data_IF_472981101690
#
_entry.id   IF_472981101690
#
_cell.length_a   1.000
_cell.length_b   1.000
_cell.length_c   1.000
_cell.angle_alpha   90.00
_cell.angle_beta   90.00
_cell.angle_gamma   90.00
#
_symmetry.space_group_name_H-M   'P 1'
#
loop_
_entity.id
_entity.type
_entity.pdbx_description
1 polymer ?
#
# COMPACT_ATOMS: atom_id res chain seq x y z
N UNK A 1 -12.86 2.04 -6.76
CA UNK A 1 -13.37 0.52 -7.88
C UNK A 1 -14.47 0.73 -8.77
N UNK A 2 -15.79 1.19 -7.94
CA UNK A 2 -16.72 1.44 -8.79
C UNK A 2 -16.93 2.42 -9.62
N UNK A 3 -15.74 3.77 -9.36
CA UNK A 3 -15.65 4.59 -10.98
C UNK A 3 -14.54 4.34 -11.92
N UNK A 4 -14.48 3.15 -12.13
CA UNK A 4 -13.13 2.77 -12.57
C UNK A 4 -13.97 2.99 -14.77
N UNK A 5 -13.44 3.16 -15.20
CA UNK A 5 -14.09 3.35 -16.83
C UNK A 5 -13.41 2.10 -18.14
N UNK A 6 -12.37 1.74 -17.22
CA UNK A 6 -11.93 0.51 -18.53
C UNK A 6 -12.99 -0.84 -18.69
N UNK A 7 -13.10 -0.78 -19.71
CA UNK A 7 -14.29 -1.83 -20.63
C UNK A 7 -13.36 -3.30 -20.29
N UNK A 8 -13.96 -4.00 -19.96
CA UNK A 8 -13.75 -5.63 -20.31
C UNK A 8 -14.77 -6.17 -20.93
N UNK A 9 -14.55 -6.71 -22.30
CA UNK A 9 -15.85 -6.74 -22.92
C UNK A 9 -15.69 -8.55 -23.29
N UNK A 10 -16.50 -9.28 -23.36
CA UNK A 10 -16.65 -10.24 -23.67
C UNK A 10 -16.60 -10.81 -25.12
N UNK A 11 -16.30 -11.82 -26.63
CA UNK A 11 -16.06 -11.43 -27.77
C UNK A 11 -15.65 -12.80 -27.89
N UNK A 12 -17.18 -14.01 -27.86
CA UNK A 12 -16.35 -15.48 -28.18
C UNK A 12 -15.64 -15.92 -27.03
N UNK A 13 -14.66 -16.45 -27.01
CA UNK A 13 -13.56 -17.21 -26.24
C UNK A 13 -12.81 -16.12 -25.65
N UNK A 14 -12.64 -14.97 -26.12
CA UNK A 14 -11.43 -13.66 -25.14
C UNK A 14 -12.62 -12.55 -24.99
N UNK A 15 -11.55 -12.22 -23.92
CA UNK A 15 -12.02 -10.80 -23.42
C UNK A 15 -11.33 -9.52 -24.34
N UNK A 16 -11.61 -8.53 -24.32
CA UNK A 16 -11.53 -7.45 -25.34
C UNK A 16 -11.47 -6.29 -23.71
N UNK A 17 -10.72 -5.42 -23.80
CA UNK A 17 -10.34 -4.89 -22.80
C UNK A 17 -9.55 -3.27 -23.58
N UNK A 18 -10.51 -2.29 -22.88
CA UNK A 18 -10.16 -1.09 -23.66
C UNK A 18 -10.02 -0.22 -22.38
N UNK A 19 -9.63 0.65 -22.33
CA UNK A 19 -9.16 2.12 -20.89
C UNK A 19 -7.74 2.70 -21.22
N UNK A 20 -7.83 3.36 -20.15
CA UNK A 20 -6.91 4.33 -19.17
C UNK A 20 -6.29 4.02 -18.19
N UNK A 21 -5.65 4.03 -17.51
CA UNK A 21 -4.97 3.70 -15.92
C UNK A 21 -3.78 4.39 -15.69
N UNK A 22 -3.92 4.80 -14.83
CA UNK A 22 -2.43 5.76 -14.20
C UNK A 22 -2.22 4.95 -12.94
N UNK A 23 -1.40 5.10 -12.52
CA UNK A 23 -0.31 5.03 -10.99
C UNK A 23 -0.61 3.30 -10.78
N UNK A 24 -0.27 2.90 -11.68
CA UNK A 24 -0.21 1.35 -11.87
C UNK A 24 1.42 0.82 -11.65
N UNK A 25 1.80 0.25 -10.17
CA UNK A 25 2.52 0.39 -9.69
C UNK A 25 3.36 -1.06 -10.00
N UNK A 26 4.65 -1.18 -10.54
CA UNK A 26 5.30 -2.08 -11.17
C UNK A 26 5.28 -2.38 -12.50
N UNK A 27 4.18 -1.68 -13.04
CA UNK A 27 4.16 -1.68 -14.85
C UNK A 27 5.12 -0.84 -15.43
N UNK A 28 6.02 -0.76 -15.01
CA UNK A 28 7.61 -0.17 -15.80
C UNK A 28 8.24 -1.02 -15.78
N UNK A 29 8.49 -1.92 -14.70
CA UNK A 29 9.64 -2.96 -14.63
C UNK A 29 9.74 -3.71 -15.39
N UNK A 30 11.10 -3.79 -16.00
CA UNK A 30 11.24 -4.76 -17.00
C UNK A 30 11.68 -6.45 -16.83
N UNK A 31 11.08 -6.27 -15.46
CA UNK A 31 10.88 -8.15 -14.74
C UNK A 31 8.88 -8.59 -14.81
N UNK A 32 7.94 -7.15 -14.97
CA UNK A 32 6.75 -7.09 -15.08
C UNK A 32 6.25 -8.46 -15.99
N UNK A 33 5.99 -9.59 -15.91
CA UNK A 33 5.24 -10.37 -16.93
C UNK A 33 3.39 -10.47 -16.85
N UNK A 34 3.12 -10.04 -16.18
CA UNK A 34 1.72 -9.96 -15.59
C UNK A 34 0.93 -8.59 -15.18
N UNK A 35 0.28 -7.93 -16.26
CA UNK A 35 -0.92 -7.41 -15.04
C UNK A 35 -2.37 -7.48 -14.68
N UNK A 36 -2.47 -7.34 -14.27
CA UNK A 36 -4.06 -7.82 -12.91
C UNK A 36 -4.48 -6.79 -13.29
N UNK A 37 -5.10 -6.38 -14.55
CA UNK A 37 -6.30 -5.67 -14.72
C UNK A 37 -7.43 -5.56 -14.30
N UNK A 38 -8.40 -4.27 -13.74
CA UNK A 38 -9.52 -4.48 -13.26
C UNK A 38 -10.23 -3.72 -14.64
N UNK A 39 -11.26 -4.04 -15.05
CA UNK A 39 -12.19 -3.02 -15.32
C UNK A 39 -14.08 -3.82 -15.48
N UNK A 40 -14.81 -2.86 -16.07
CA UNK A 40 -16.42 -3.19 -15.73
C UNK A 40 -16.42 -4.23 -17.07
N UNK A 41 -17.35 -4.78 -16.91
CA UNK A 41 -17.72 -6.69 -17.55
C UNK A 41 -19.13 -6.40 -17.83
N UNK A 42 -19.87 -5.98 -16.72
CA UNK A 42 -21.40 -5.53 -16.99
C UNK A 42 -21.69 -4.20 -15.90
N UNK A 43 -22.03 -3.16 -16.95
CA UNK A 43 -21.55 -1.77 -16.01
C UNK A 43 -23.59 -1.32 -15.65
N UNK A 44 -24.43 -2.34 -16.18
CA UNK A 44 -25.85 -2.67 -15.79
C UNK A 44 -25.95 -3.26 -13.96
N UNK A 45 -24.95 -4.41 -13.71
CA UNK A 45 -24.76 -4.84 -12.57
C UNK A 45 -24.67 -4.20 -11.35
N UNK A 46 -25.12 -4.64 -10.03
CA UNK A 46 -25.21 -3.92 -9.06
C UNK A 46 -23.97 -3.46 -8.78
N UNK A 47 -23.81 -2.47 -8.12
CA UNK A 47 -22.71 -1.60 -7.95
C UNK A 47 -21.14 -2.38 -7.65
N UNK A 48 -21.15 -2.89 -7.31
CA UNK A 48 -20.11 -4.02 -6.19
C UNK A 48 -19.77 -5.55 -7.37
N UNK A 49 -20.69 -5.40 -7.98
CA UNK A 49 -20.54 -6.70 -9.36
C UNK A 49 -20.48 -6.37 -10.72
N UNK A 50 -20.37 -5.09 -10.91
CA UNK A 50 -19.86 -4.43 -11.81
C UNK A 50 -18.46 -4.52 -12.48
N UNK A 51 -17.60 -5.09 -11.96
CA UNK A 51 -16.18 -5.14 -12.41
C UNK A 51 -15.34 -6.52 -11.95
N UNK A 52 -14.75 -7.04 -13.04
CA UNK A 52 -14.16 -8.03 -12.68
C UNK A 52 -12.54 -8.29 -13.01
N UNK A 53 -11.38 -8.92 -12.61
CA UNK A 53 -10.19 -8.89 -12.91
C UNK A 53 -9.67 -9.76 -13.74
N UNK A 54 -9.09 -9.92 -14.77
CA UNK A 54 -8.00 -10.72 -15.99
C UNK A 54 -6.35 -10.03 -15.71
N UNK A 55 -6.26 -11.25 -15.87
CA UNK A 55 -4.68 -11.54 -16.29
C UNK A 55 -4.28 -11.27 -17.89
N UNK A 56 -3.35 -10.48 -17.74
CA UNK A 56 -3.21 -9.72 -18.96
C UNK A 56 -1.46 -10.12 -19.21
N UNK A 57 -1.07 -11.46 -19.67
CA UNK A 57 0.98 -10.70 -20.34
C UNK A 57 0.71 -9.36 -20.56
N UNK A 58 2.18 -9.13 -20.24
CA UNK A 58 3.13 -7.96 -20.52
C UNK A 58 3.38 -6.99 -21.90
N UNK A 59 3.54 -8.57 -22.30
CA UNK A 59 3.47 -8.41 -24.33
C UNK A 59 2.79 -8.45 -24.98
N UNK A 60 1.12 -8.21 -24.58
CA UNK A 60 0.22 -8.33 -25.18
C UNK A 60 0.11 -7.45 -26.05
N UNK A 61 -0.11 -7.91 -27.33
CA UNK A 61 -0.75 -6.47 -28.45
C UNK A 61 -1.67 -5.80 -27.97
N UNK A 62 -1.18 -4.21 -28.20
CA UNK A 62 -2.26 -3.24 -27.77
C UNK A 62 -2.21 -2.48 -26.63
N UNK A 63 -1.40 -3.04 -25.16
CA UNK A 63 -1.03 -2.17 -24.40
C UNK A 63 0.19 -1.40 -24.70
N UNK A 64 0.67 -0.06 -24.18
CA UNK A 64 1.12 0.95 -24.30
C UNK A 64 1.29 1.69 -22.90
N UNK A 65 2.47 1.68 -22.70
CA UNK A 65 3.27 2.14 -21.17
C UNK A 65 3.36 3.77 -21.62
N UNK A 66 2.39 4.49 -21.79
CA UNK A 66 2.09 6.01 -21.55
C UNK A 66 3.09 7.14 -21.24
N UNK A 67 3.72 6.56 -19.67
CA UNK A 67 4.73 7.24 -19.28
C UNK A 67 4.87 6.54 -17.73
N UNK A 68 6.08 7.14 -16.84
CA UNK A 68 6.15 7.40 -15.48
C UNK A 68 5.61 8.31 -15.05
N UNK A 69 4.91 8.36 -13.53
CA UNK A 69 4.30 9.25 -12.88
C UNK A 69 5.20 9.40 -11.51
N UNK A 70 5.52 10.69 -11.40
CA UNK A 70 6.32 11.31 -10.08
C UNK A 70 5.76 11.49 -9.27
N UNK A 71 6.39 11.37 -8.09
CA UNK A 71 5.74 11.05 -7.16
C UNK A 71 6.95 12.36 -6.11
N UNK A 72 6.87 13.38 -5.78
CA UNK A 72 7.91 14.54 -5.39
C UNK A 72 9.24 14.81 -5.79
N UNK A 73 8.79 14.30 -7.14
CA UNK A 73 10.30 14.66 -8.11
C UNK A 73 10.72 13.23 -8.55
N UNK A 74 10.21 11.92 -8.29
CA UNK A 74 11.00 10.72 -7.91
C UNK A 74 9.94 9.91 -9.06
N UNK A 75 10.65 8.76 -9.67
CA UNK A 75 9.98 8.09 -10.64
C UNK A 75 9.87 6.27 -10.01
N UNK A 76 10.56 6.29 -9.05
CA UNK A 76 10.58 5.14 -7.81
C UNK A 76 11.44 3.83 -9.30
N UNK A 77 12.73 4.00 -10.20
CA UNK A 77 12.60 3.42 -10.99
C UNK A 77 13.75 2.31 -10.40
N UNK A 78 13.14 0.93 -10.64
CA UNK A 78 12.94 0.33 -12.25
C UNK A 78 11.72 0.30 -12.44
N UNK A 79 10.38 0.23 -10.82
CA UNK A 79 9.29 -0.59 -11.08
C UNK A 79 8.33 0.81 -11.39
N UNK A 80 8.18 1.95 -10.59
CA UNK A 80 8.08 3.57 -11.15
C UNK A 80 6.49 2.80 -10.75
N UNK A 81 5.91 3.92 -11.01
CA UNK A 81 4.10 4.07 -11.22
C UNK A 81 3.69 4.43 -12.79
N UNK A 82 3.35 3.58 -13.44
CA UNK A 82 3.21 4.17 -14.68
C UNK A 82 1.57 4.71 -14.76
N UNK A 83 1.68 5.51 -15.97
CA UNK A 83 0.17 5.69 -16.50
C UNK A 83 0.19 4.74 -18.32
N UNK A 84 -1.28 4.12 -18.16
CA UNK A 84 -1.05 2.58 -19.15
C UNK A 84 -2.17 3.43 -20.31
N UNK A 85 -2.44 2.37 -21.33
CA UNK A 85 -3.28 2.61 -22.07
C UNK A 85 -3.68 1.34 -23.20
N UNK A 86 -4.63 0.91 -22.92
CA UNK A 86 -5.13 -0.66 -23.47
C UNK A 86 -6.03 -0.41 -24.35
N UNK A 87 -5.83 -0.87 -26.07
CA UNK A 87 -6.35 -0.76 -26.42
C UNK A 87 -6.89 -1.96 -27.66
N UNK A 88 -8.15 -2.13 -27.98
CA UNK A 88 -8.23 -3.51 -27.97
C UNK A 88 -7.34 -4.66 -27.79
N UNK A 89 -6.64 -5.02 -26.52
CA UNK A 89 -5.97 -5.91 -26.15
C UNK A 89 -7.17 -7.34 -25.79
N UNK A 90 -6.69 -8.15 -26.60
CA UNK A 90 -7.38 -9.67 -26.50
C UNK A 90 -6.61 -10.49 -25.97
N UNK A 91 -7.57 -10.83 -24.63
CA UNK A 91 -6.68 -11.98 -23.55
C UNK A 91 -8.18 -13.41 -24.00
N UNK A 92 -7.60 -14.66 -23.64
CA UNK A 92 -8.69 -15.83 -23.33
C UNK A 92 -9.47 -15.36 -22.03
N UNK A 93 -10.71 -16.25 -22.26
CA UNK A 93 -11.47 -15.94 -21.31
C UNK A 93 -11.24 -16.92 -19.87
N UNK A 94 -10.42 -17.95 -20.21
CA UNK A 94 -9.91 -18.19 -18.91
C UNK A 94 -8.39 -17.96 -18.35
N UNK A 95 -8.22 -16.66 -18.97
CA UNK A 95 -7.19 -15.84 -17.44
C UNK A 95 -8.56 -14.42 -16.57
N UNK A 96 -9.69 -14.70 -16.51
CA UNK A 96 -10.39 -14.25 -15.77
C UNK A 96 -10.02 -14.61 -14.29
N UNK A 97 -9.87 -14.22 -13.11
CA UNK A 97 -9.89 -14.65 -11.99
C UNK A 97 -11.18 -14.29 -10.92
N UNK A 98 -11.77 -15.86 -10.38
CA UNK A 98 -12.61 -15.96 -9.71
C UNK A 98 -14.05 -16.05 -10.60
N UNK A 99 -14.19 -15.74 -11.39
CA UNK A 99 -15.56 -15.30 -13.08
C UNK A 99 -15.65 -13.81 -12.78
N UNK A 100 -16.79 -13.36 -13.75
CA UNK A 100 -17.02 -12.08 -13.92
C UNK A 100 -18.21 -11.49 -12.37
N UNK A 101 -17.77 -10.19 -12.63
CA UNK A 101 -18.49 -9.50 -11.27
C UNK A 101 -17.81 -10.16 -10.33
N UNK A 102 -16.32 -10.32 -9.95
CA UNK A 102 -16.22 -10.69 -8.88
C UNK A 102 -14.97 -9.90 -8.32
N UNK A 103 -14.48 -8.71 -9.46
CA UNK A 103 -13.36 -7.95 -9.54
C UNK A 103 -13.56 -6.80 -8.05
N UNK A 104 -14.57 -6.28 -7.39
CA UNK A 104 -14.66 -5.86 -6.00
C UNK A 104 -13.87 -6.57 -5.12
N UNK A 105 -15.08 -7.94 -5.10
CA UNK A 105 -14.70 -9.01 -4.00
C UNK A 105 -12.88 -9.54 -3.75
N UNK A 106 -12.39 -10.17 -4.87
CA UNK A 106 -11.34 -10.08 -5.15
C UNK A 106 -9.93 -8.50 -4.52
N UNK A 107 -10.78 -7.84 -4.93
CA UNK A 107 -10.03 -6.31 -4.44
C UNK A 107 -9.92 -6.15 -2.57
N UNK A 108 -11.21 -6.56 -2.19
CA UNK A 108 -11.59 -6.97 -0.63
C UNK A 108 -10.29 -7.89 0.20
N UNK A 109 -10.37 -8.81 -0.65
CA UNK A 109 -9.70 -9.88 -0.15
C UNK A 109 -8.69 -9.57 -0.19
N UNK A 110 -7.41 -8.65 -1.05
CA UNK A 110 -6.39 -8.25 -1.24
C UNK A 110 -6.33 -7.15 -0.32
N UNK A 111 -7.51 -6.67 -0.16
CA UNK A 111 -6.81 -5.22 0.86
C UNK A 111 -6.86 -4.99 2.51
N UNK A 112 -7.27 -6.42 2.72
CA UNK A 112 -7.89 -6.83 4.51
C UNK A 112 -6.14 -6.95 5.23
N UNK A 113 -5.21 -7.86 4.44
CA UNK A 113 -3.86 -8.58 4.81
C UNK A 113 -2.77 -7.55 4.74
N UNK A 114 -3.46 -6.57 3.50
CA UNK A 114 -2.56 -5.63 3.07
C UNK A 114 -2.44 -4.82 3.80
N UNK A 115 -3.60 -4.03 4.95
CA UNK A 115 -3.76 -3.46 5.86
C UNK A 115 -2.90 -3.47 7.28
N UNK A 116 -2.92 -4.60 7.71
CA UNK A 116 -2.47 -5.32 8.66
C UNK A 116 -0.72 -5.47 8.20
N UNK A 117 -0.23 -5.56 7.24
CA UNK A 117 1.17 -5.73 6.47
C UNK A 117 1.67 -4.37 6.84
N UNK A 118 0.73 -3.28 6.01
CA UNK A 118 1.27 -1.72 5.96
C UNK A 118 1.48 -1.23 7.60
N UNK A 119 0.67 -1.69 8.35
CA UNK A 119 1.06 -1.13 9.94
C UNK A 119 1.82 -1.41 10.80
N UNK A 120 2.04 -3.52 10.28
CA UNK A 120 3.12 -4.01 10.74
C UNK A 120 4.63 -3.09 9.90
N UNK A 121 5.07 -2.75 8.69
CA UNK A 121 5.64 -1.75 8.56
C UNK A 121 6.15 -0.39 8.80
N UNK A 122 5.03 0.22 9.06
CA UNK A 122 4.90 1.47 10.23
C UNK A 122 5.50 1.71 11.23
N UNK A 123 5.36 0.63 12.08
CA UNK A 123 5.98 0.06 13.37
C UNK A 123 7.59 -0.16 13.28
N UNK A 124 7.94 -1.43 12.22
CA UNK A 124 9.20 -1.05 11.97
C UNK A 124 10.04 0.24 11.54
N UNK A 125 9.39 0.76 10.92
CA UNK A 125 10.01 2.32 10.57
C UNK A 125 9.70 3.50 12.24
N UNK A 126 9.11 3.16 12.89
CA UNK A 126 9.21 4.07 14.21
C UNK A 126 10.10 3.12 15.05
N UNK A 127 10.50 2.01 15.27
CA UNK A 127 11.19 1.18 15.55
C UNK A 127 12.42 1.70 15.16
N UNK A 128 13.01 2.02 14.33
CA UNK A 128 13.77 2.38 13.38
C UNK A 128 13.80 3.75 13.50
N UNK A 129 13.32 4.43 13.76
CA UNK A 129 13.31 6.23 14.54
C UNK A 129 14.18 5.82 15.70
N UNK A 130 12.90 5.11 16.59
CA UNK A 130 13.61 5.53 18.00
C UNK A 130 14.72 4.98 18.64
N UNK A 131 15.17 3.89 17.79
CA UNK A 131 16.96 3.83 17.60
C UNK A 131 17.66 4.74 17.30
N UNK A 132 17.30 5.30 16.19
CA UNK A 132 18.38 6.46 16.10
C UNK A 132 18.23 7.51 17.05
N UNK A 133 16.98 7.88 17.20
CA UNK A 133 16.98 8.98 18.11
C UNK A 133 17.78 8.83 19.36
N UNK A 134 17.49 7.68 20.03
CA UNK A 134 18.46 7.13 21.36
C UNK A 134 19.51 7.36 20.77
N UNK A 135 20.30 7.02 19.81
CA UNK A 135 21.63 6.82 19.51
C UNK A 135 22.50 8.32 19.32
N UNK A 136 21.28 8.81 18.66
CA UNK A 136 21.89 10.08 18.78
C UNK A 136 21.93 11.46 20.15
N UNK A 137 20.81 11.31 20.96
CA UNK A 137 20.62 11.93 22.07
C UNK A 137 21.35 11.81 23.25
N UNK A 138 21.86 10.10 23.25
CA UNK A 138 23.20 9.76 23.68
C UNK A 138 24.46 10.43 23.10
N UNK A 139 24.92 10.78 21.98
CA UNK A 139 26.28 10.84 21.30
C UNK A 139 26.24 12.60 21.54
N UNK A 140 25.05 13.28 21.58
CA UNK A 140 25.40 14.51 20.59
C UNK A 140 25.09 15.63 22.32
N UNK A 141 26.48 16.00 22.41
CA UNK A 141 26.62 17.10 23.65
C UNK A 141 26.01 18.47 23.03
N UNK A 142 24.83 18.99 23.73
CA UNK A 142 24.45 20.51 23.71
C UNK A 142 24.26 21.19 24.74
N UNK A 143 24.91 22.88 25.27
CA UNK A 143 24.48 23.12 26.63
C UNK A 143 25.16 22.43 27.54
N UNK A 144 26.40 21.88 27.70
CA UNK A 144 26.86 20.88 28.21
C UNK A 144 26.63 20.04 28.48
N UNK A 145 25.83 18.94 28.08
CA UNK A 145 25.33 18.11 28.94
C UNK A 145 24.79 17.25 27.70
N UNK A 146 24.59 15.54 27.40
CA UNK A 146 24.00 14.94 26.48
C UNK A 146 22.70 15.14 26.19
N UNK A 147 22.08 15.40 24.63
CA UNK A 147 20.27 15.71 24.66
C UNK A 147 19.63 14.71 25.63
N UNK A 148 20.25 13.43 25.92
CA UNK A 148 19.26 12.24 26.03
C UNK A 148 19.05 12.98 28.19
N UNK A 149 19.58 14.04 28.58
CA UNK A 149 19.65 14.25 30.09
C UNK A 149 18.49 15.97 29.74
N UNK A 150 17.83 15.52 28.56
CA UNK A 150 16.85 16.90 28.34
C UNK A 150 15.86 16.25 28.88
N UNK A 151 14.62 16.72 29.90
CA UNK A 151 13.11 16.16 29.99
C UNK A 151 12.37 15.84 28.62
N UNK A 152 12.47 16.83 27.87
CA UNK A 152 11.78 16.72 26.90
C UNK A 152 12.03 15.86 25.68
N UNK A 153 13.20 15.19 25.92
CA UNK A 153 14.02 14.04 25.11
C UNK A 153 13.66 12.94 25.98
N UNK A 154 14.05 12.79 27.19
CA UNK A 154 13.67 11.50 27.65
C UNK A 154 12.18 11.14 27.78
N UNK A 155 10.98 11.88 27.63
CA UNK A 155 10.06 11.69 27.55
C UNK A 155 9.31 11.39 26.14
N UNK A 156 9.60 11.84 25.37
CA UNK A 156 9.43 11.43 23.82
C UNK A 156 9.50 10.35 23.60
N UNK A 157 10.91 9.75 23.96
CA UNK A 157 11.70 8.38 23.89
C UNK A 157 10.79 7.24 24.78
N UNK A 158 10.05 7.88 26.11
CA UNK A 158 9.51 7.06 26.70
C UNK A 158 7.92 6.67 25.99
N UNK A 159 7.23 8.03 25.78
CA UNK A 159 5.87 7.53 24.94
C UNK A 159 6.02 7.45 23.65
N UNK A 160 7.50 7.63 22.82
CA UNK A 160 7.59 6.65 21.46
C UNK A 160 7.40 5.11 21.69
N UNK A 161 8.36 4.71 22.88
CA UNK A 161 8.28 2.85 23.33
C UNK A 161 6.66 2.60 23.14
N UNK A 162 6.30 3.44 24.71
CA UNK A 162 4.51 3.25 24.83
C UNK A 162 3.78 3.16 23.56
N UNK A 163 3.82 3.99 22.86
CA UNK A 163 2.92 4.17 21.57
C UNK A 163 3.67 3.00 20.54
N UNK A 164 4.35 2.71 20.14
CA UNK A 164 5.12 1.74 19.20
C UNK A 164 4.11 0.53 19.97
N UNK A 165 4.36 -0.31 21.16
CA UNK A 165 3.91 -1.25 21.14
C UNK A 165 2.45 -1.32 21.41
N UNK A 166 1.83 -0.09 22.16
CA UNK A 166 0.08 -0.88 21.95
C UNK A 166 0.09 -0.64 20.41
N UNK A 167 0.65 0.08 19.56
CA UNK A 167 0.18 -0.01 18.08
C UNK A 167 0.68 -1.66 18.01
N UNK A 168 1.68 -2.18 17.69
CA UNK A 168 2.16 -3.61 17.77
C UNK A 168 1.06 -4.71 18.26
N UNK A 169 0.70 -4.53 19.28
CA UNK A 169 -0.12 -5.22 20.34
C UNK A 169 -1.22 -5.84 19.49
N UNK A 170 -2.30 -4.23 19.29
CA UNK A 170 -3.09 -3.99 18.48
C UNK A 170 -3.26 -4.62 16.76
N UNK A 171 -2.01 -4.67 16.47
CA UNK A 171 -2.03 -4.90 14.81
C UNK A 171 -1.51 -6.43 15.12
N UNK A 172 -1.16 -7.26 15.87
CA UNK A 172 -1.14 -8.37 16.21
C UNK A 172 -2.53 -9.35 16.34
N UNK A 173 -3.14 -8.59 17.38
CA UNK A 173 -4.63 -8.87 17.48
C UNK A 173 -5.30 -8.58 16.52
N UNK A 174 -5.24 -7.69 15.47
CA UNK A 174 -5.97 -7.85 14.60
C UNK A 174 -5.29 -8.94 12.97
N UNK A 175 -4.49 -9.32 13.20
CA UNK A 175 -3.65 -10.62 12.40
C UNK A 175 -3.99 -11.84 13.01
N UNK A 176 -4.47 -12.40 14.46
CA UNK A 176 -4.93 -13.17 14.84
C UNK A 176 -6.33 -13.36 14.84
N UNK A 177 -7.09 -12.28 14.55
CA UNK A 177 -8.53 -12.54 14.31
C UNK A 177 -8.65 -12.49 12.81
N UNK A 178 -7.83 -12.20 12.12
CA UNK A 178 -7.76 -12.96 10.61
C UNK A 178 -7.59 -14.38 10.34
N UNK A 179 -6.78 -14.87 11.28
CA UNK A 179 -6.44 -16.41 11.41
C UNK A 179 -7.72 -16.80 11.94
N UNK A 180 -7.84 -16.46 13.13
CA UNK A 180 -8.99 -17.26 13.77
C UNK A 180 -10.49 -17.15 12.97
N UNK A 181 -11.28 -15.99 12.49
CA UNK A 181 -12.29 -15.41 12.26
C UNK A 181 -12.39 -15.02 10.71
N UNK A 182 -11.36 -14.89 10.45
CA UNK A 182 -11.45 -14.60 8.57
C UNK A 182 -11.63 -12.89 8.83
N UNK A 183 -11.03 -12.88 7.06
CA UNK A 183 -11.12 -11.34 6.82
C UNK A 183 -12.81 -10.57 6.94
N UNK A 184 -13.75 -11.30 7.20
CA UNK A 184 -14.93 -10.37 7.00
C UNK A 184 -15.33 -10.03 8.63
N UNK A 185 -14.78 -11.00 9.06
CA UNK A 185 -15.00 -10.77 10.95
C UNK A 185 -13.74 -9.98 11.54
N UNK A 186 -12.69 -9.73 11.50
CA UNK A 186 -11.59 -8.81 11.64
C UNK A 186 -11.47 -7.28 11.11
N UNK A 187 -12.37 -7.16 10.60
CA UNK A 187 -12.73 -5.66 9.94
C UNK A 187 -12.77 -4.48 10.51
N UNK A 188 -12.96 -4.47 11.85
CA UNK A 188 -12.72 -3.59 13.26
C UNK A 188 -11.51 -3.46 13.48
N UNK A 189 -11.28 -4.61 13.61
CA UNK A 189 -9.36 -4.35 13.66
C UNK A 189 -8.54 -3.81 12.69
N UNK A 190 -8.54 -4.70 11.92
CA UNK A 190 -8.02 -3.63 10.89
C UNK A 190 -8.44 -2.13 10.61
N UNK A 191 -9.53 -2.03 10.41
CA UNK A 191 -9.86 -0.06 10.34
C UNK A 191 -9.51 0.36 11.95
N UNK A 192 -9.19 0.15 13.25
CA UNK A 192 -8.04 0.71 13.96
C UNK A 192 -6.93 0.57 14.31
N UNK A 193 -6.00 -0.54 13.24
CA UNK A 193 -4.89 -0.36 13.01
C UNK A 193 -4.58 0.60 12.49
N UNK A 194 -5.31 0.86 10.78
CA UNK A 194 -5.35 1.91 10.35
C UNK A 194 -5.06 3.37 10.48
N UNK A 195 -5.90 3.24 11.63
CA UNK A 195 -6.04 4.88 12.49
C UNK A 195 -5.11 5.36 13.30
N UNK A 196 -4.26 4.16 14.29
CA UNK A 196 -3.69 4.35 15.16
C UNK A 196 -2.18 4.06 14.87
N UNK A 197 -1.71 3.27 13.84
CA UNK A 197 -0.46 2.89 13.50
C UNK A 197 0.18 4.10 12.06
N UNK A 198 -0.73 4.48 11.73
CA UNK A 198 -0.18 5.76 10.72
C UNK A 198 0.20 7.05 11.69
N UNK A 199 -0.42 7.00 12.05
CA UNK A 199 -0.59 8.47 13.14
C UNK A 199 0.82 8.33 14.25
N UNK A 200 0.86 7.38 14.94
CA UNK A 200 1.71 7.12 16.00
C UNK A 200 3.29 6.89 14.71
N UNK A 201 3.76 6.62 13.84
CA UNK A 201 4.61 6.46 13.22
C UNK A 201 5.37 7.95 12.63
N UNK A 202 3.99 8.70 12.42
CA UNK A 202 4.15 9.99 12.17
C UNK A 202 5.35 10.83 12.98
N UNK A 203 4.22 10.35 14.32
CA UNK A 203 4.99 11.39 15.42
C UNK A 203 5.99 10.86 16.00
N UNK A 204 6.69 9.71 16.03
CA UNK A 204 7.87 9.20 16.41
C UNK A 204 8.65 9.73 15.19
N UNK A 205 8.54 9.38 14.33
CA UNK A 205 10.03 9.69 13.20
C UNK A 205 9.79 11.72 13.27
N UNK A 206 8.94 12.30 13.57
CA UNK A 206 8.68 13.30 13.67
C UNK A 206 10.02 13.95 14.97
N UNK A 207 9.62 13.13 15.76
CA UNK A 207 10.60 13.48 17.55
C UNK A 207 11.73 12.74 16.92
N UNK A 208 12.30 12.07 16.20
CA UNK A 208 13.56 11.32 15.89
C UNK A 208 14.34 12.23 14.67
N UNK A 209 13.49 13.26 13.92
CA UNK A 209 14.04 14.05 13.20
C UNK A 209 14.46 15.35 13.77
N UNK A 210 13.98 15.93 14.84
CA UNK A 210 13.92 16.91 15.63
C UNK A 210 15.04 16.66 16.51
N UNK A 211 15.98 15.29 17.02
CA UNK A 211 16.52 15.21 17.81
C UNK A 211 18.08 15.25 16.49
N UNK A 212 17.91 14.54 15.67
CA UNK A 212 18.99 14.26 14.74
C UNK A 212 18.92 15.62 14.20
N UNK A 213 18.28 16.41 13.76
CA UNK A 213 18.64 17.81 13.48
C UNK A 213 19.22 17.70 11.75
N UNK A 214 18.66 18.70 11.29
CA UNK A 214 18.87 18.73 9.30
C UNK A 214 19.71 19.28 9.50
N UNK A 215 20.64 20.03 10.60
CA UNK A 215 21.95 20.72 10.37
C UNK A 215 22.93 19.51 10.04
N UNK A 216 23.25 19.04 10.84
CA UNK A 216 24.09 17.54 11.16
C UNK A 216 23.91 16.11 10.25
N UNK A 217 23.08 16.30 9.37
CA UNK A 217 22.61 15.37 8.10
C UNK A 217 23.16 15.47 6.98
#
# INVERSE_FOLDING_TARGET
ATNIETRIERQGDEYVINGRKWWISGAGDPRCAIYITMGKTDPEAPRHSQQSMVLVPADTKGITVVRPLNVFGYDDAPHGHMEMLFENVRVPVGNILLGEGRGFEIAQGRLGPGRIHHCMRLIGLAERALELMCKRASSRIAFGKPIAAQTVTQERIAEARCKIDMARLLTLKAAWMMDVAGNKFAKNEIAMIKVVAPSMACEVIDWAMQVLSLIHI
#
